data_IF_684123666301
#
_entry.id   IF_684123666301
#
_cell.length_a   1.000
_cell.length_b   1.000
_cell.length_c   1.000
_cell.angle_alpha   90.00
_cell.angle_beta   90.00
_cell.angle_gamma   90.00
#
_symmetry.space_group_name_H-M   'P 1'
#
loop_
_entity.id
_entity.type
_entity.pdbx_description
1 polymer ?
#
# COMPACT_ATOMS: atom_id res chain seq x y z
N UNK A 1 -23.76 10.04 -14.55
CA UNK A 1 -24.40 8.94 -13.89
C UNK A 1 -25.16 8.20 -14.15
N UNK A 2 -26.65 8.96 -14.98
CA UNK A 2 -27.08 8.10 -15.33
C UNK A 2 -27.52 7.30 -16.41
N UNK A 3 -26.08 7.43 -17.39
CA UNK A 3 -25.88 6.48 -18.92
C UNK A 3 -25.21 4.78 -18.35
N UNK A 4 -24.53 4.65 -17.09
CA UNK A 4 -23.91 3.92 -16.40
C UNK A 4 -24.97 2.32 -16.40
N UNK A 5 -26.28 2.71 -15.66
CA UNK A 5 -27.16 2.02 -14.88
C UNK A 5 -28.47 1.73 -16.20
N UNK A 6 -28.35 2.68 -17.14
CA UNK A 6 -28.94 2.32 -18.44
C UNK A 6 -28.59 0.45 -18.91
N UNK A 7 -27.24 0.89 -19.32
CA UNK A 7 -26.40 0.29 -20.11
C UNK A 7 -26.15 -1.06 -19.36
N UNK A 8 -26.65 -1.47 -17.82
CA UNK A 8 -26.47 -2.54 -17.18
C UNK A 8 -27.75 -3.25 -17.24
N UNK A 9 -29.08 -2.60 -17.44
CA UNK A 9 -30.13 -3.01 -17.61
C UNK A 9 -30.08 -3.66 -18.82
N UNK A 10 -29.41 -2.88 -19.74
CA UNK A 10 -30.43 -3.97 -21.21
C UNK A 10 -29.22 -5.12 -21.32
N UNK A 11 -27.95 -5.10 -20.60
CA UNK A 11 -27.29 -6.68 -20.80
C UNK A 11 -28.09 -7.54 -20.13
N UNK A 12 -28.57 -7.34 -18.49
CA UNK A 12 -29.57 -8.60 -18.12
C UNK A 12 -30.72 -9.08 -18.65
N UNK A 13 -31.16 -8.17 -19.71
CA UNK A 13 -32.83 -8.49 -20.30
C UNK A 13 -32.23 -8.76 -21.68
N UNK A 14 -30.91 -8.68 -22.48
CA UNK A 14 -30.78 -9.58 -23.62
C UNK A 14 -30.15 -11.14 -22.90
N UNK A 15 -29.42 -10.81 -21.86
CA UNK A 15 -29.30 -12.66 -21.24
C UNK A 15 -30.72 -13.29 -20.54
N UNK A 16 -31.69 -12.48 -20.57
CA UNK A 16 -32.31 -13.52 -19.87
C UNK A 16 -33.51 -13.90 -21.35
N UNK A 17 -33.06 -12.87 -22.22
CA UNK A 17 -34.21 -13.48 -23.85
C UNK A 17 -33.32 -14.51 -24.19
N UNK A 18 -32.00 -14.38 -24.12
CA UNK A 18 -31.14 -15.71 -24.42
C UNK A 18 -31.56 -17.10 -23.97
N UNK A 19 -31.43 -16.93 -22.83
CA UNK A 19 -32.04 -17.85 -21.31
C UNK A 19 -33.47 -18.44 -22.02
N UNK A 20 -34.34 -17.80 -22.39
CA UNK A 20 -35.50 -18.15 -22.77
C UNK A 20 -35.55 -18.82 -24.36
N UNK A 21 -34.83 -18.61 -25.15
CA UNK A 21 -34.63 -19.21 -26.27
C UNK A 21 -34.50 -20.47 -26.66
N UNK A 22 -33.34 -20.81 -25.25
CA UNK A 22 -33.03 -21.95 -25.12
C UNK A 22 -33.78 -22.93 -24.42
N UNK A 23 -34.31 -22.35 -23.65
CA UNK A 23 -35.27 -22.67 -23.00
C UNK A 23 -36.54 -23.24 -23.62
N UNK A 24 -36.84 -22.57 -25.00
CA UNK A 24 -37.98 -23.07 -25.79
C UNK A 24 -37.52 -24.12 -26.68
N UNK A 25 -36.33 -23.79 -27.16
CA UNK A 25 -35.90 -25.42 -27.82
C UNK A 25 -35.93 -27.19 -27.36
N UNK A 26 -35.66 -26.93 -26.10
CA UNK A 26 -35.94 -28.32 -25.00
C UNK A 26 -37.18 -28.76 -24.36
N UNK A 27 -38.24 -28.24 -24.47
CA UNK A 27 -39.73 -28.82 -24.03
C UNK A 27 -39.45 -28.62 -22.84
N UNK A 28 -38.23 -28.34 -21.66
CA UNK A 28 -38.17 -28.31 -20.11
C UNK A 28 -38.00 -27.12 -19.57
N UNK A 29 -39.13 -26.41 -19.88
CA UNK A 29 -38.78 -25.22 -18.78
C UNK A 29 -38.70 -24.40 -17.85
N UNK A 30 -38.84 -25.74 -16.79
CA UNK A 30 -38.32 -25.78 -15.11
C UNK A 30 -36.73 -25.87 -15.15
N UNK A 31 -36.01 -26.54 -16.13
CA UNK A 31 -34.72 -26.36 -16.34
C UNK A 31 -33.80 -24.87 -16.64
N UNK A 32 -34.08 -24.89 -17.49
CA UNK A 32 -33.88 -23.17 -17.93
C UNK A 32 -34.11 -22.21 -16.91
N UNK A 33 -35.61 -22.47 -16.33
CA UNK A 33 -35.54 -20.96 -15.27
C UNK A 33 -34.50 -21.07 -14.24
N UNK A 34 -34.42 -22.87 -13.52
CA UNK A 34 -33.31 -22.42 -12.47
C UNK A 34 -31.87 -22.48 -13.15
N UNK A 35 -31.40 -22.51 -13.95
CA UNK A 35 -30.15 -22.16 -14.61
C UNK A 35 -29.90 -20.61 -14.77
N UNK A 36 -31.01 -20.10 -15.10
CA UNK A 36 -31.09 -18.37 -15.08
C UNK A 36 -30.98 -17.82 -13.67
N UNK A 37 -31.73 -18.21 -12.59
CA UNK A 37 -31.99 -18.18 -11.69
C UNK A 37 -30.50 -17.78 -11.09
N UNK A 38 -29.95 -18.84 -10.96
CA UNK A 38 -28.71 -19.11 -10.31
C UNK A 38 -27.33 -18.49 -11.16
N UNK A 39 -27.42 -18.17 -12.69
CA UNK A 39 -26.65 -17.27 -13.07
C UNK A 39 -26.65 -16.00 -12.61
N UNK A 40 -28.09 -15.83 -12.53
CA UNK A 40 -28.43 -14.19 -12.35
C UNK A 40 -27.85 -13.60 -10.84
N UNK A 41 -27.99 -15.20 -9.74
CA UNK A 41 -27.44 -14.81 -8.44
C UNK A 41 -26.16 -14.69 -8.62
N UNK A 42 -25.37 -15.37 -9.37
CA UNK A 42 -24.07 -15.50 -9.19
C UNK A 42 -23.23 -14.20 -9.79
N UNK A 43 -23.82 -13.86 -10.90
CA UNK A 43 -23.06 -12.41 -11.21
C UNK A 43 -24.06 -11.34 -10.20
N UNK A 44 -24.76 -11.44 -9.89
CA UNK A 44 -25.76 -10.32 -8.79
C UNK A 44 -23.98 -10.40 -7.70
N UNK A 45 -24.21 -11.52 -6.99
CA UNK A 45 -22.79 -11.33 -6.03
C UNK A 45 -21.29 -11.30 -6.57
N UNK A 46 -20.99 -11.23 -7.51
CA UNK A 46 -20.09 -10.97 -8.25
C UNK A 46 -19.91 -9.36 -8.82
N UNK A 47 -21.24 -8.78 -8.87
CA UNK A 47 -21.29 -7.01 -9.01
C UNK A 47 -21.25 -6.60 -7.90
N UNK A 48 -21.91 -6.90 -6.66
CA UNK A 48 -21.95 -6.39 -5.27
C UNK A 48 -19.87 -6.47 -4.52
N UNK A 49 -19.63 -7.63 -5.29
CA UNK A 49 -18.25 -7.83 -4.82
C UNK A 49 -16.83 -6.75 -5.67
N UNK A 50 -17.69 -5.75 -6.53
CA UNK A 50 -17.02 -5.07 -7.82
C UNK A 50 -15.95 -3.62 -6.82
N UNK A 51 -14.84 -3.70 -6.28
CA UNK A 51 -14.31 -2.89 -5.73
C UNK A 51 -15.26 -0.84 -6.29
N UNK A 52 -15.46 -0.40 -5.82
CA UNK A 52 -16.21 1.19 -6.32
C UNK A 52 -14.45 1.54 -6.72
N UNK A 53 -14.96 2.80 -8.36
CA UNK A 53 -14.05 3.04 -8.29
C UNK A 53 -13.80 4.02 -7.18
N UNK A 54 -12.35 4.39 -7.15
CA UNK A 54 -12.03 5.61 -5.73
C UNK A 54 -11.71 6.86 -6.61
N UNK A 55 -12.63 7.47 -6.44
CA UNK A 55 -12.64 9.30 -6.82
C UNK A 55 -11.72 9.84 -6.49
N UNK A 56 -10.95 10.75 -7.35
CA UNK A 56 -9.68 11.35 -7.37
C UNK A 56 -9.21 12.30 -6.44
N UNK A 57 -10.63 12.87 -5.75
CA UNK A 57 -10.67 13.89 -4.94
C UNK A 57 -10.00 13.20 -3.52
N UNK A 58 -8.85 13.87 -3.76
CA UNK A 58 -8.01 13.92 -2.47
C UNK A 58 -9.09 14.50 -1.35
N UNK A 59 -8.92 13.93 0.49
CA UNK A 59 -9.40 13.92 1.28
C UNK A 59 -8.97 15.84 1.68
N UNK A 60 -9.96 16.71 2.02
CA UNK A 60 -10.13 17.61 2.43
C UNK A 60 -9.23 17.95 3.31
N UNK A 61 -7.88 19.02 3.56
CA UNK A 61 -6.76 19.51 4.04
C UNK A 61 -6.99 19.87 5.39
N UNK A 62 -6.86 19.54 6.73
CA UNK A 62 -7.36 19.70 8.01
C UNK A 62 -6.09 20.84 7.81
N UNK A 63 -7.10 22.52 8.53
CA UNK A 63 -6.26 23.69 8.35
C UNK A 63 -4.99 23.56 9.39
N UNK A 64 -4.98 22.79 10.07
CA UNK A 64 -3.41 22.40 11.11
C UNK A 64 -2.49 21.78 10.37
N UNK A 65 -2.39 20.80 9.33
CA UNK A 65 -1.52 20.51 8.70
C UNK A 65 -1.36 21.60 7.30
N UNK A 66 -2.07 22.47 6.60
CA UNK A 66 -1.82 22.91 5.90
C UNK A 66 -0.72 23.86 6.86
N UNK A 67 -1.17 24.79 7.58
CA UNK A 67 0.00 25.87 8.30
C UNK A 67 0.93 25.57 8.72
N UNK A 68 1.38 23.44 9.11
CA UNK A 68 2.36 22.97 9.44
C UNK A 68 3.58 23.25 7.57
N UNK A 69 2.86 22.98 6.70
CA UNK A 69 3.28 22.48 5.38
C UNK A 69 4.17 23.99 5.29
N UNK A 70 3.24 25.00 4.98
CA UNK A 70 3.60 26.21 4.68
C UNK A 70 4.28 26.61 5.54
N UNK A 71 4.62 26.03 7.30
CA UNK A 71 5.58 27.28 7.69
C UNK A 71 7.15 26.22 7.23
N UNK A 72 7.11 24.85 7.20
CA UNK A 72 8.30 24.44 6.25
C UNK A 72 8.62 25.04 4.74
N UNK A 73 8.42 26.07 4.43
CA UNK A 73 8.71 26.67 3.35
C UNK A 73 8.30 25.96 1.75
N UNK A 74 7.30 25.42 1.84
CA UNK A 74 6.60 24.74 0.56
C UNK A 74 5.76 25.70 -0.03
N UNK A 75 5.49 25.96 -1.48
CA UNK A 75 4.43 26.14 -2.20
C UNK A 75 3.05 26.18 -2.43
N UNK A 76 2.09 26.31 -2.40
CA UNK A 76 0.80 25.97 -2.74
C UNK A 76 0.81 24.62 -3.56
N UNK A 77 1.48 24.95 -4.47
CA UNK A 77 1.44 23.87 -5.49
C UNK A 77 2.33 22.30 -4.94
N UNK A 78 3.47 22.80 -4.49
CA UNK A 78 4.31 21.93 -4.13
C UNK A 78 3.74 21.37 -2.65
N UNK A 79 3.19 21.57 -1.97
CA UNK A 79 1.74 21.25 -0.73
C UNK A 79 1.20 20.49 -1.53
N UNK A 80 0.20 20.90 -2.84
CA UNK A 80 -0.58 19.93 -3.23
C UNK A 80 -0.32 18.63 -3.81
N UNK A 81 1.68 18.52 -4.17
CA UNK A 81 2.11 17.53 -5.08
C UNK A 81 2.56 16.64 -3.63
N UNK A 82 3.07 17.43 -2.56
CA UNK A 82 3.60 16.65 -1.34
C UNK A 82 2.23 15.06 -0.66
N UNK A 83 0.96 16.17 -0.69
CA UNK A 83 -0.22 15.72 -0.27
C UNK A 83 -0.82 14.66 -1.10
N UNK A 84 -0.66 15.09 -2.59
CA UNK A 84 -0.87 13.63 -3.04
C UNK A 84 0.02 12.46 -2.81
N UNK A 85 1.31 12.73 -2.94
CA UNK A 85 2.71 12.00 -2.87
C UNK A 85 2.23 11.10 -1.50
N UNK A 86 1.83 11.76 -0.56
CA UNK A 86 1.77 10.98 0.51
C UNK A 86 0.69 10.13 0.77
N UNK A 87 -0.77 11.02 0.37
CA UNK A 87 -1.79 10.27 0.20
C UNK A 87 -1.59 9.08 -0.75
N UNK A 88 -0.96 8.54 -2.11
CA UNK A 88 -0.58 7.37 -2.85
C UNK A 88 0.65 6.47 -1.73
N UNK A 89 1.63 6.99 -1.23
CA UNK A 89 2.50 6.35 -0.35
C UNK A 89 1.29 5.90 0.57
N UNK A 90 0.87 6.25 1.06
CA UNK A 90 0.08 5.77 2.52
C UNK A 90 -1.04 4.58 2.07
N UNK A 91 -1.83 4.44 1.24
CA UNK A 91 -2.54 3.50 0.55
C UNK A 91 -1.47 2.34 0.01
N UNK A 92 -0.30 2.79 -0.34
CA UNK A 92 0.27 1.59 -1.06
C UNK A 92 1.15 0.56 0.61
N UNK A 93 1.19 1.56 1.55
CA UNK A 93 1.80 1.05 2.66
C UNK A 93 0.35 -0.17 3.35
N UNK A 94 -0.68 0.66 3.28
CA UNK A 94 -2.36 0.04 3.53
C UNK A 94 -2.38 -1.17 3.21
N UNK A 95 -1.67 -1.33 2.02
CA UNK A 95 -2.36 -2.74 0.05
C UNK A 95 -0.64 -3.56 1.04
N UNK A 96 -0.30 -3.20 1.42
CA UNK A 96 1.22 -3.77 2.02
C UNK A 96 1.06 -4.70 3.21
N UNK A 97 0.14 -4.02 4.22
CA UNK A 97 -0.11 -4.37 5.44
C UNK A 97 -1.56 -5.55 5.42
N UNK A 98 -2.43 -4.94 4.30
CA UNK A 98 -3.34 -6.12 4.00
C UNK A 98 -2.74 -7.87 3.41
N UNK A 99 -2.03 -7.34 2.35
CA UNK A 99 -1.35 -8.30 1.98
C UNK A 99 -0.57 -9.24 2.87
N UNK A 100 0.05 -8.47 4.02
CA UNK A 100 0.72 -9.42 5.00
C UNK A 100 0.27 -10.28 6.22
N UNK A 101 -1.59 -9.47 6.32
CA UNK A 101 -2.88 -10.24 6.97
C UNK A 101 -3.50 -11.38 6.13
N UNK A 102 -2.81 -11.62 4.88
CA UNK A 102 -3.70 -12.39 4.04
C UNK A 102 -2.74 -13.59 3.83
N UNK A 103 -1.49 -13.31 3.85
CA UNK A 103 -0.70 -14.34 2.95
C UNK A 103 0.83 -14.84 4.03
N UNK A 104 0.57 -15.97 4.56
CA UNK A 104 1.69 -16.60 5.64
C UNK A 104 2.78 -16.08 5.49
N UNK A 105 4.01 -16.47 4.11
CA UNK A 105 5.03 -16.38 4.35
C UNK A 105 5.32 -14.87 3.83
N UNK A 106 4.36 -13.64 3.26
CA UNK A 106 4.74 -12.25 3.44
C UNK A 106 4.64 -11.60 5.10
N UNK A 107 3.29 -12.46 5.80
CA UNK A 107 3.47 -12.16 7.32
C UNK A 107 5.49 -12.55 8.08
N UNK A 108 5.64 -13.83 7.62
CA UNK A 108 6.93 -14.30 8.08
C UNK A 108 7.95 -13.28 7.80
N UNK A 109 7.99 -13.09 6.30
CA UNK A 109 8.69 -12.06 5.85
C UNK A 109 8.57 -10.49 6.69
N UNK A 110 7.59 -9.74 6.34
CA UNK A 110 7.62 -8.66 7.85
C UNK A 110 8.26 -8.47 8.85
N UNK A 111 7.65 -9.84 9.67
CA UNK A 111 7.51 -9.70 11.17
C UNK A 111 9.50 -10.28 11.17
N UNK A 112 9.72 -10.81 10.23
CA UNK A 112 11.59 -10.80 10.77
C UNK A 112 12.32 -9.43 10.13
N UNK A 113 11.87 -8.33 9.45
CA UNK A 113 12.75 -7.34 9.06
C UNK A 113 11.41 -6.27 9.75
N UNK A 114 10.92 -6.27 10.40
CA UNK A 114 10.26 -5.12 10.95
C UNK A 114 9.33 -4.33 9.68
N UNK A 115 8.92 -4.89 8.36
CA UNK A 115 8.78 -3.96 7.72
C UNK A 115 7.60 -3.18 7.37
N UNK A 116 6.81 -3.81 8.33
CA UNK A 116 5.45 -2.48 8.61
C UNK A 116 5.71 -1.50 9.19
N UNK A 117 6.24 -1.50 10.49
CA UNK A 117 6.20 -0.32 11.28
C UNK A 117 8.04 0.30 10.67
N UNK A 118 8.76 -0.02 9.89
CA UNK A 118 9.92 0.51 9.10
C UNK A 118 8.92 1.66 8.11
N UNK A 119 8.37 1.36 7.51
CA UNK A 119 7.06 1.83 6.27
C UNK A 119 6.44 2.98 6.95
N UNK A 120 5.96 3.18 8.43
CA UNK A 120 5.08 3.76 9.15
C UNK A 120 5.79 5.17 9.51
N UNK A 121 7.19 4.45 10.00
CA UNK A 121 8.45 5.54 10.70
C UNK A 121 8.93 6.46 9.61
N UNK A 122 9.30 5.81 8.38
CA UNK A 122 9.69 6.62 7.51
C UNK A 122 8.50 7.77 6.75
N UNK A 123 7.12 6.99 6.96
CA UNK A 123 5.82 7.85 6.59
C UNK A 123 5.97 8.88 7.44
N UNK A 124 5.90 8.78 8.46
CA UNK A 124 6.00 9.67 9.38
C UNK A 124 7.57 10.92 9.55
N UNK A 125 8.38 10.63 9.41
CA UNK A 125 9.30 11.62 9.53
C UNK A 125 9.54 12.17 8.20
N UNK A 126 8.84 11.47 7.46
CA UNK A 126 8.59 12.43 5.87
C UNK A 126 7.13 13.43 5.75
N UNK A 127 6.23 12.81 6.88
CA UNK A 127 5.39 14.06 7.15
C UNK A 127 5.41 15.12 7.66
N UNK A 128 6.67 15.01 8.92
CA UNK A 128 7.17 15.76 9.72
C UNK A 128 8.54 16.89 9.12
N UNK A 129 9.04 16.15 7.79
CA UNK A 129 9.94 17.02 7.24
C UNK A 129 9.53 16.90 5.74
N UNK A 130 8.19 17.47 5.47
CA UNK A 130 7.90 17.60 3.72
C UNK A 130 9.02 18.26 2.59
N UNK A 131 9.71 19.10 3.25
CA UNK A 131 10.54 19.77 2.40
C UNK A 131 12.03 18.53 2.04
N UNK A 132 12.09 17.23 2.81
CA UNK A 132 12.90 16.43 2.59
C UNK A 132 12.26 15.47 1.61
N UNK A 133 11.25 15.68 0.67
CA UNK A 133 10.59 14.80 0.16
C UNK A 133 11.98 14.36 -0.98
N UNK A 134 12.66 15.06 -1.59
CA UNK A 134 13.86 14.93 -2.29
C UNK A 134 14.46 13.96 -2.07
N UNK A 135 15.52 13.97 -0.47
CA UNK A 135 15.80 12.87 -0.06
C UNK A 135 15.61 11.50 -0.11
N UNK A 136 14.30 11.49 0.47
CA UNK A 136 13.34 10.37 0.01
C UNK A 136 12.78 9.77 -1.07
N UNK A 137 13.15 10.44 -2.25
CA UNK A 137 12.33 10.65 -3.19
C UNK A 137 12.73 8.43 -3.86
N UNK A 138 13.70 7.99 -3.78
CA UNK A 138 13.62 6.81 -3.78
C UNK A 138 12.83 5.79 -3.27
N UNK A 139 12.53 6.23 -1.52
CA UNK A 139 12.15 5.49 -0.93
C UNK A 139 9.99 5.51 -1.46
N UNK A 140 9.66 6.58 -1.86
CA UNK A 140 8.58 7.22 -2.25
C UNK A 140 8.27 6.86 -3.56
N UNK A 141 8.95 6.65 -4.76
CA UNK A 141 9.10 6.48 -5.81
C UNK A 141 9.24 5.50 -6.53
N UNK A 142 10.13 4.74 -5.81
CA UNK A 142 10.44 3.10 -6.35
C UNK A 142 10.43 2.19 -5.05
N UNK A 143 10.84 2.20 -4.12
CA UNK A 143 11.04 1.29 -3.40
C UNK A 143 9.76 0.83 -2.91
N UNK A 144 9.04 1.41 -2.15
CA UNK A 144 7.61 0.96 -1.80
C UNK A 144 7.10 0.38 -3.14
N UNK A 145 6.80 1.12 -4.25
CA UNK A 145 6.01 0.62 -5.43
C UNK A 145 6.80 -0.69 -6.12
N UNK A 146 7.64 -1.03 -5.96
CA UNK A 146 8.15 -1.80 -6.50
C UNK A 146 8.02 -3.05 -5.48
N UNK A 147 8.47 -2.95 -4.67
CA UNK A 147 7.88 -3.67 -3.06
C UNK A 147 6.62 -4.59 -3.48
N UNK A 148 5.29 -3.43 -3.02
CA UNK A 148 3.86 -4.13 -3.35
C UNK A 148 4.08 -4.34 -4.77
N UNK A 149 4.20 -4.28 -5.88
CA UNK A 149 4.04 -4.72 -6.81
C UNK A 149 4.54 -6.27 -6.78
N UNK A 150 5.71 -6.46 -6.11
CA UNK A 150 6.12 -7.78 -5.92
C UNK A 150 5.07 -8.96 -5.16
N UNK A 151 5.31 -7.95 -3.77
CA UNK A 151 4.34 -8.80 -2.89
C UNK A 151 2.57 -9.00 -3.35
N UNK A 152 2.30 -8.38 -4.59
CA UNK A 152 1.03 -8.48 -5.33
C UNK A 152 0.94 -10.06 -6.34
N UNK A 153 2.18 -9.82 -7.02
CA UNK A 153 2.76 -11.08 -8.09
C UNK A 153 2.76 -12.41 -7.02
N UNK A 154 3.69 -12.14 -6.05
CA UNK A 154 3.72 -13.13 -4.83
C UNK A 154 2.51 -13.83 -4.60
N UNK A 155 1.58 -12.88 -3.69
CA UNK A 155 0.11 -13.42 -3.39
C UNK A 155 -0.47 -14.28 -4.58
N UNK A 156 -0.45 -13.51 -5.71
CA UNK A 156 -1.54 -14.07 -6.90
C UNK A 156 -0.83 -15.17 -7.25
N UNK A 157 0.25 -15.65 -7.29
CA UNK A 157 0.85 -16.98 -7.73
C UNK A 157 0.90 -17.82 -6.76
N UNK A 158 0.88 -17.79 -5.34
CA UNK A 158 0.89 -18.21 -3.93
C UNK A 158 -0.62 -18.65 -4.43
N UNK A 159 -1.50 -18.08 -4.23
CA UNK A 159 -3.44 -18.86 -4.80
C UNK A 159 -3.34 -19.55 -5.92
N UNK A 160 -2.88 -19.92 -6.96
CA UNK A 160 -2.66 -20.44 -7.92
C UNK A 160 -2.55 -22.33 -7.70
N UNK A 161 -3.91 -23.31 -8.23
CA UNK A 161 -4.22 -24.42 -8.29
C UNK A 161 -2.93 -25.46 -8.28
N UNK A 162 -2.17 -25.04 -9.90
CA UNK A 162 -1.41 -26.06 -10.14
C UNK A 162 0.11 -25.08 -10.16
N UNK A 163 0.95 -25.47 -9.25
CA UNK A 163 2.33 -25.22 -9.06
C UNK A 163 3.38 -26.21 -9.66
N UNK A 164 4.21 -25.99 -10.27
CA UNK A 164 5.18 -27.17 -11.01
C UNK A 164 6.85 -26.12 -9.71
N UNK A 165 7.54 -27.10 -10.20
CA UNK A 165 8.84 -26.97 -9.49
C UNK A 165 9.32 -25.36 -9.72
N UNK A 166 9.68 -24.97 -10.99
CA UNK A 166 9.88 -23.82 -11.33
C UNK A 166 9.06 -22.45 -10.21
N UNK A 167 7.99 -22.93 -10.37
CA UNK A 167 7.15 -22.13 -9.61
C UNK A 167 7.23 -21.91 -8.42
N UNK A 168 7.71 -22.44 -7.78
CA UNK A 168 8.21 -22.92 -6.15
C UNK A 168 9.61 -22.01 -6.48
N UNK A 169 10.25 -22.46 -6.91
CA UNK A 169 11.82 -21.43 -7.37
C UNK A 169 11.45 -20.45 -7.38
N UNK A 170 10.82 -19.79 -8.64
CA UNK A 170 10.68 -18.21 -8.43
C UNK A 170 10.11 -17.54 -7.13
N UNK A 171 8.87 -18.19 -6.66
CA UNK A 171 8.49 -17.65 -5.35
C UNK A 171 9.77 -17.62 -4.02
N UNK A 172 10.56 -18.39 -4.41
CA UNK A 172 11.56 -18.06 -3.29
C UNK A 172 12.51 -16.82 -3.15
N UNK A 173 12.68 -17.13 -4.78
CA UNK A 173 13.66 -15.95 -5.60
C UNK A 173 12.91 -14.41 -4.71
N UNK A 174 11.74 -14.82 -5.52
CA UNK A 174 10.65 -13.05 -5.16
C UNK A 174 11.15 -13.10 -3.32
N UNK A 175 10.51 -13.83 -2.72
CA UNK A 175 10.58 -13.79 -1.16
C UNK A 175 12.25 -13.05 -1.07
N UNK A 176 13.16 -14.04 -1.37
CA UNK A 176 14.60 -13.58 -0.48
C UNK A 176 14.59 -11.85 -1.31
N UNK A 177 14.42 -11.92 -2.98
CA UNK A 177 14.66 -10.37 -3.42
C UNK A 177 13.82 -9.31 -2.71
N UNK A 178 12.31 -9.79 -2.16
CA UNK A 178 11.36 -8.76 -1.10
C UNK A 178 12.33 -8.55 0.44
N UNK A 179 12.98 -10.04 1.00
CA UNK A 179 13.57 -9.34 2.46
C UNK A 179 14.92 -8.39 2.00
N UNK A 180 15.80 -8.70 0.93
CA UNK A 180 16.88 -7.42 0.15
C UNK A 180 16.25 -6.03 0.19
N UNK A 181 15.15 -5.83 -0.62
CA UNK A 181 14.67 -4.61 -0.22
C UNK A 181 14.28 -4.20 0.64
N UNK A 182 13.63 -4.89 1.73
CA UNK A 182 13.51 -4.86 3.15
C UNK A 182 14.54 -4.09 4.05
N UNK A 183 15.32 -4.63 4.22
CA UNK A 183 16.88 -4.55 3.80
C UNK A 183 17.43 -3.25 3.58
N UNK A 184 17.80 -2.96 2.30
CA UNK A 184 18.15 -1.21 1.98
C UNK A 184 16.99 -0.32 2.07
N UNK A 185 15.78 -0.70 2.67
CA UNK A 185 14.82 0.59 2.75
C UNK A 185 15.56 0.66 4.71
N UNK A 186 15.51 0.00 5.06
CA UNK A 186 15.99 -0.01 6.15
C UNK A 186 17.10 1.02 6.30
N UNK A 187 18.44 0.42 5.65
CA UNK A 187 19.40 1.57 5.34
C UNK A 187 19.38 2.63 5.02
N UNK A 188 18.38 2.97 3.74
CA UNK A 188 17.98 4.08 3.39
C UNK A 188 17.21 4.92 4.48
N UNK A 189 16.66 4.73 5.44
CA UNK A 189 15.04 5.45 6.83
C UNK A 189 16.68 5.19 7.56
N UNK A 190 17.63 4.92 7.96
CA UNK A 190 18.57 5.09 8.85
C UNK A 190 19.19 6.02 8.12
N UNK A 191 19.90 6.46 6.73
CA UNK A 191 20.67 7.32 6.56
C UNK A 191 19.60 9.11 6.34
N UNK A 192 18.66 8.54 6.21
CA UNK A 192 17.33 9.94 6.57
C UNK A 192 16.99 10.34 7.40
N UNK A 193 17.14 9.58 8.91
CA UNK A 193 17.80 10.56 10.07
C UNK A 193 19.06 10.40 10.88
N UNK A 194 20.02 10.55 9.47
CA UNK A 194 20.89 10.41 10.59
C UNK A 194 21.24 11.89 11.21
N UNK A 195 21.14 12.99 10.20
CA UNK A 195 21.41 13.74 10.85
C UNK A 195 20.89 14.71 12.10
N UNK A 196 19.41 14.21 12.12
CA UNK A 196 18.53 14.14 13.54
C UNK A 196 19.30 12.86 14.63
N UNK A 197 20.08 11.83 14.37
CA UNK A 197 20.70 11.07 15.38
C UNK A 197 21.91 11.82 16.04
N UNK A 198 22.58 12.37 15.08
CA UNK A 198 23.80 13.11 14.94
C UNK A 198 23.80 14.63 16.08
N UNK A 199 22.27 15.11 15.93
CA UNK A 199 22.43 16.22 16.68
C UNK A 199 21.62 15.90 18.16
N UNK A 200 20.71 14.77 18.13
CA UNK A 200 20.77 14.01 19.65
C UNK A 200 21.51 13.58 20.36
N UNK A 201 22.28 13.25 19.93
CA UNK A 201 23.81 12.56 20.34
C UNK A 201 24.81 13.76 20.70
N UNK A 202 24.94 15.24 20.02
CA UNK A 202 25.59 15.96 20.55
C UNK A 202 24.75 16.76 21.60
N UNK A 203 23.70 17.14 21.72
CA UNK A 203 22.78 17.33 22.93
C UNK A 203 22.95 16.54 23.95
N UNK A 204 23.02 15.00 23.89
CA UNK A 204 23.21 14.65 25.01
C UNK A 204 24.87 14.22 25.70
N UNK A 205 25.92 14.59 24.81
CA UNK A 205 26.73 14.87 25.17
C UNK A 205 27.27 16.05 25.69
N UNK A 206 26.33 17.58 25.44
CA UNK A 206 26.60 18.29 25.81
C UNK A 206 25.79 18.30 27.47
N UNK A 207 24.63 17.79 27.72
CA UNK A 207 23.77 17.56 28.73
C UNK A 207 24.55 16.87 29.96
N UNK A 208 25.18 15.63 29.62
CA UNK A 208 26.35 14.80 30.24
C UNK A 208 27.58 15.80 30.64
N UNK A 209 28.13 16.53 29.84
CA UNK A 209 29.14 17.67 30.64
C UNK A 209 28.63 18.62 31.57
N UNK A 210 27.37 19.38 31.31
CA UNK A 210 26.98 20.01 32.38
C UNK A 210 26.56 19.16 33.52
N UNK A 211 26.39 17.99 33.85
CA UNK A 211 26.12 17.06 35.04
C UNK A 211 27.14 16.40 35.57
N UNK A 212 28.18 16.36 35.08
CA UNK A 212 29.53 16.00 35.22
C UNK A 212 30.82 16.93 35.41
N UNK A 213 30.38 18.44 35.82
CA UNK A 213 31.37 19.31 35.81
C UNK A 213 32.60 19.33 36.72
N UNK A 214 32.65 17.91 37.70
CA UNK A 214 34.06 17.94 38.54
C UNK A 214 34.83 16.62 38.25
N UNK A 215 35.37 16.41 37.45
CA UNK A 215 36.55 15.63 36.54
C UNK A 215 37.59 16.60 35.88
N UNK A 216 37.38 17.66 35.84
CA UNK A 216 38.82 18.09 35.05
C UNK A 216 39.64 18.89 36.07
N UNK A 217 39.15 18.80 37.76
CA UNK A 217 40.59 19.62 38.64
C UNK A 217 40.97 18.42 39.26
N UNK A 218 41.44 17.22 38.89
CA UNK A 218 41.93 16.42 40.28
C UNK A 218 43.28 16.26 38.81
N UNK A 219 44.21 16.80 38.78
CA UNK A 219 45.90 16.44 38.35
C UNK A 219 46.38 18.37 37.91
N UNK A 220 46.53 19.05 39.47
CA UNK A 220 48.17 19.49 39.67
C UNK A 220 48.55 18.66 40.28
#
# INVERSE_FOLDING_TARGET
MATSKRIRIWRIILWAAMGAAIGALSGRWVIALSIGVVFAFARYIGELSRPKPKSTSLPSLDPKMAEHYAASGLSDEEIKLFRKTMADLAEQIRTIEALTKEVPKLRALTLNTDLVDLLHAYFEALVQAPQRLTDAGTFVYQQVPNLLDLMQKYAQITHHEVKTADTYETLDKAFSTMTSMAGKIKSDYQAFIKDDLDDLDSDVRLAKKHLDPDKVHETE
#
